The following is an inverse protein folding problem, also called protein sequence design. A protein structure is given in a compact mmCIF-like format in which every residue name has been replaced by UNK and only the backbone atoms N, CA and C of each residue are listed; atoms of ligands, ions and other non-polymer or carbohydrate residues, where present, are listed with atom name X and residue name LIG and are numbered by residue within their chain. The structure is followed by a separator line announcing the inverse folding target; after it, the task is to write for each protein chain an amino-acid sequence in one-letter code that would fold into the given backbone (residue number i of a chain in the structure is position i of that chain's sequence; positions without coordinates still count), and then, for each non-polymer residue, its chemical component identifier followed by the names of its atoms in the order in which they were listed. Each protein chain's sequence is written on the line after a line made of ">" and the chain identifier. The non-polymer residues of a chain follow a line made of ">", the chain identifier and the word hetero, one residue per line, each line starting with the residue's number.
data_IF_961773224952
#
_entry.id   IF_961773224952
#
_cell.length_a   1.000
_cell.length_b   1.000
_cell.length_c   1.000
_cell.angle_alpha   90.00
_cell.angle_beta   90.00
_cell.angle_gamma   90.00
#
_symmetry.space_group_name_H-M   'P 1'
#
loop_
_entity.id
_entity.type
_entity.pdbx_description
1 polymer ?
#
# COMPACT_ATOMS: atom_id res chain seq x y z
N UNK A 1 12.83 -11.87 -8.16
CA UNK A 1 13.17 -11.12 -7.32
C UNK A 1 14.00 -9.97 -7.85
N UNK A 2 15.37 -10.13 -8.15
CA UNK A 2 16.57 -9.00 -8.19
C UNK A 2 15.94 -7.81 -8.45
N UNK A 3 15.30 -7.80 -9.93
CA UNK A 3 14.67 -6.66 -10.38
C UNK A 3 13.36 -6.04 -9.91
N UNK A 4 12.52 -6.32 -9.34
CA UNK A 4 11.80 -5.91 -8.26
C UNK A 4 12.12 -5.49 -6.99
N UNK A 5 13.18 -5.59 -6.58
CA UNK A 5 14.17 -5.39 -5.50
C UNK A 5 14.57 -3.53 -5.80
N UNK A 6 14.68 -3.70 -6.66
CA UNK A 6 15.29 -2.13 -7.59
C UNK A 6 14.30 -0.86 -7.49
N UNK A 7 13.88 -0.58 -6.78
CA UNK A 7 12.97 0.69 -6.50
C UNK A 7 13.66 2.35 -7.17
N UNK A 8 13.09 2.78 -7.89
CA UNK A 8 13.59 4.05 -8.70
C UNK A 8 14.13 4.95 -7.40
N UNK A 9 13.17 5.37 -6.29
CA UNK A 9 13.43 6.19 -5.38
C UNK A 9 13.41 6.76 -3.90
N UNK A 10 13.56 5.20 -3.70
CA UNK A 10 13.40 4.79 -2.19
C UNK A 10 14.48 3.23 -1.81
N UNK A 11 15.47 3.57 -0.83
CA UNK A 11 15.98 2.36 -0.41
C UNK A 11 15.33 1.99 0.73
N UNK A 12 14.59 0.86 0.55
CA UNK A 12 13.34 0.23 1.32
C UNK A 12 13.43 -1.16 1.86
N UNK A 13 12.82 -1.85 2.84
CA UNK A 13 13.30 -3.54 2.87
C UNK A 13 12.13 -4.24 2.05
N UNK A 14 12.67 -5.20 1.69
CA UNK A 14 12.39 -6.43 0.78
C UNK A 14 10.88 -6.63 0.21
N UNK A 15 10.05 -6.48 1.55
CA UNK A 15 8.92 -6.47 1.62
C UNK A 15 7.82 -5.31 1.00
N UNK A 16 7.72 -4.15 1.19
CA UNK A 16 7.46 -2.89 1.25
C UNK A 16 8.34 -2.82 -0.30
N UNK A 17 9.75 -2.76 -0.63
CA UNK A 17 9.78 -2.98 -2.53
C UNK A 17 9.27 -3.67 -3.51
N UNK A 18 8.67 -4.81 -2.88
CA UNK A 18 7.99 -5.61 -4.13
C UNK A 18 6.21 -4.84 -3.39
N UNK A 19 5.74 -4.86 -2.54
CA UNK A 19 4.85 -3.93 -2.60
C UNK A 19 4.50 -2.78 -3.45
N UNK A 20 5.56 -2.02 -3.51
CA UNK A 20 5.52 -0.63 -4.41
C UNK A 20 5.25 -1.40 -5.50
N UNK A 21 6.05 -2.21 -6.13
CA UNK A 21 6.59 -2.68 -7.49
C UNK A 21 5.05 -3.50 -7.87
N UNK A 22 4.33 -4.09 -6.72
CA UNK A 22 2.89 -4.61 -7.52
C UNK A 22 1.61 -3.58 -7.57
N UNK A 23 1.94 -2.59 -6.92
CA UNK A 23 1.04 -0.85 -6.36
C UNK A 23 0.24 -1.75 -5.50
N UNK A 24 0.66 -2.78 -4.32
CA UNK A 24 -0.26 -3.22 -3.29
C UNK A 24 0.43 -2.49 -2.28
N UNK A 25 1.39 -1.36 -2.11
CA UNK A 25 1.58 -0.54 -1.11
C UNK A 25 0.17 0.41 -1.10
N UNK A 26 0.49 0.73 -2.27
CA UNK A 26 -0.37 2.30 -2.66
C UNK A 26 -2.25 1.21 -2.10
N UNK A 27 -2.02 0.58 -2.38
CA UNK A 27 -3.58 -0.42 -1.96
C UNK A 27 -3.82 -0.61 -0.53
N UNK A 28 -2.46 -0.84 0.32
CA UNK A 28 -2.76 -0.54 1.63
C UNK A 28 -2.90 0.60 2.01
N UNK A 29 -1.97 1.75 1.56
CA UNK A 29 -1.77 3.05 1.95
C UNK A 29 -3.65 3.39 1.43
N UNK A 30 -4.62 3.44 0.77
CA UNK A 30 -6.02 3.27 0.69
C UNK A 30 -6.87 2.95 1.23
N UNK A 31 -6.75 1.74 2.15
CA UNK A 31 -7.41 1.33 3.65
C UNK A 31 -6.76 2.38 4.77
N UNK A 32 -5.30 2.50 4.79
CA UNK A 32 -5.00 3.61 5.66
C UNK A 32 -5.79 4.70 5.79
N UNK A 33 -5.80 5.41 4.70
CA UNK A 33 -6.08 6.90 4.70
C UNK A 33 -7.81 6.33 5.32
N UNK A 34 -8.52 5.96 4.45
CA UNK A 34 -9.83 5.64 5.21
C UNK A 34 -10.03 5.21 6.06
N UNK A 35 -9.13 4.47 6.88
CA UNK A 35 -9.27 4.51 8.40
C UNK A 35 -9.16 5.55 9.16
N UNK A 36 -7.70 6.02 8.84
CA UNK A 36 -7.28 7.18 9.46
C UNK A 36 -7.76 8.99 9.94
N UNK A 37 -8.51 9.14 8.65
CA UNK A 37 -8.83 10.32 8.45
C UNK A 37 -10.39 10.19 8.57
N UNK A 38 -11.17 8.76 8.93
CA UNK A 38 -12.58 8.70 8.82
C UNK A 38 -13.35 9.22 7.24
N UNK A 39 -12.51 9.05 6.14
CA UNK A 39 -13.55 10.10 5.06
C UNK A 39 -14.48 9.07 4.44
N UNK A 40 -15.59 9.24 4.66
CA UNK A 40 -16.88 8.68 3.72
C UNK A 40 -16.46 9.24 2.34
N UNK A 41 -15.57 10.59 1.66
CA UNK A 41 -15.63 10.76 1.01
C UNK A 41 -14.32 9.72 0.17
N UNK A 42 -15.04 9.77 -1.70
CA UNK A 42 -14.11 9.09 -2.46
C UNK A 42 -12.48 9.61 -2.13
N UNK A 43 -11.44 8.48 -1.93
CA UNK A 43 -10.35 8.49 -1.59
C UNK A 43 -9.81 8.75 -3.42
N UNK A 44 -9.04 9.19 -4.00
CA UNK A 44 -8.25 9.37 -5.41
C UNK A 44 -6.96 8.52 -5.02
N UNK A 45 -6.80 7.68 -5.88
CA UNK A 45 -5.51 7.13 -6.07
C UNK A 45 -4.41 7.68 -7.59
N UNK A 46 -3.00 8.64 -7.59
CA UNK A 46 -2.97 9.09 -8.65
C UNK A 46 -1.38 8.65 -8.56
N UNK A 47 -0.85 8.37 -9.75
CA UNK A 47 0.59 7.80 -9.70
C UNK A 47 1.45 9.13 -10.11
N UNK A 48 2.41 9.49 -9.37
CA UNK A 48 3.36 10.66 -9.22
C UNK A 48 4.46 10.10 -9.27
N UNK A 49 5.11 10.01 -10.28
CA UNK A 49 6.64 8.75 -10.56
C UNK A 49 7.60 9.69 -10.00
N UNK A 50 7.61 10.90 -10.13
CA UNK A 50 8.88 12.02 -9.09
C UNK A 50 8.60 11.81 -7.65
N UNK A 51 7.51 11.57 -7.36
CA UNK A 51 7.11 11.52 -5.58
C UNK A 51 7.40 12.90 -4.93
N UNK A 52 7.15 13.86 -5.48
CA UNK A 52 7.56 15.20 -4.40
C UNK A 52 6.85 15.55 -3.63
N UNK A 53 5.56 15.25 -4.58
CA UNK A 53 3.83 15.40 -4.21
C UNK A 53 3.44 14.14 -3.39
N UNK A 54 4.27 14.16 -1.95
CA UNK A 54 3.82 12.82 -0.80
C UNK A 54 2.28 12.82 -1.32
N UNK A 55 0.97 13.67 -0.88
CA UNK A 55 0.04 13.48 -0.73
C UNK A 55 -1.14 15.23 -1.45
N UNK A 56 -2.46 15.01 -1.02
CA UNK A 56 -3.14 16.17 -1.32
C UNK A 56 -4.43 16.32 -0.73
N UNK A 57 -4.92 17.22 -0.32
CA UNK A 57 -6.51 17.39 0.43
C UNK A 57 -7.22 18.12 -0.46
N UNK A 58 -8.50 17.72 -0.99
CA UNK A 58 -9.51 19.06 -1.48
C UNK A 58 -10.21 18.95 -0.96
N UNK A 59 -10.52 20.69 -0.46
CA UNK A 59 -11.82 21.01 0.98
C UNK A 59 -13.13 21.65 0.09
N UNK A 60 -13.62 22.06 0.60
CA UNK A 60 -15.10 21.89 0.54
C UNK A 60 -15.18 23.11 -0.56
N UNK A 61 -14.85 23.68 -0.54
CA UNK A 61 -14.53 24.91 -1.66
C UNK A 61 -13.59 24.38 -2.92
N UNK A 62 -13.49 23.59 -3.11
CA UNK A 62 -12.45 22.71 -3.98
C UNK A 62 -11.03 23.35 -4.29
N UNK A 63 -10.54 24.06 -2.84
CA UNK A 63 -9.16 24.48 -2.68
C UNK A 63 -8.86 23.05 -2.57
N UNK A 64 -7.06 22.76 -3.33
CA UNK A 64 -6.20 21.43 -3.29
C UNK A 64 -4.87 22.32 -1.99
N UNK A 65 -5.11 21.16 -1.40
CA UNK A 65 -3.51 21.33 -0.31
C UNK A 65 -3.01 20.46 -0.66
N UNK A 66 -1.44 20.72 -1.08
CA UNK A 66 -0.57 19.58 -1.24
C UNK A 66 1.20 19.40 -0.09
N UNK A 67 1.13 18.49 0.28
CA UNK A 67 2.85 18.13 1.22
C UNK A 67 3.50 17.93 0.06
N UNK A 68 4.32 19.36 -0.08
CA UNK A 68 5.88 18.71 -0.94
C UNK A 68 6.94 18.77 -0.34
N UNK A 69 7.55 17.84 -0.78
CA UNK A 69 9.12 17.77 -0.27
C UNK A 69 10.11 16.66 -1.45
N UNK A 70 11.38 16.60 -0.90
CA UNK A 70 12.22 15.56 -0.76
C UNK A 70 11.46 14.01 -0.46
N UNK A 71 11.89 13.06 -1.52
CA UNK A 71 11.29 11.56 -0.98
C UNK A 71 12.87 11.23 0.08
N UNK A 72 12.19 11.62 1.77
CA UNK A 72 13.28 11.34 2.55
C UNK A 72 11.87 11.18 4.11
N UNK A 73 12.44 10.33 4.83
CA UNK A 73 11.27 9.81 5.75
C UNK A 73 11.66 10.01 7.02
N UNK A 74 12.83 11.32 6.98
CA UNK A 74 13.31 12.01 7.87
C UNK A 74 12.27 13.20 8.46
N UNK A 75 11.70 13.70 7.72
CA UNK A 75 10.62 14.50 7.70
C UNK A 75 8.94 14.31 8.08
N UNK A 76 8.47 13.44 7.64
CA UNK A 76 7.06 12.64 8.05
C UNK A 76 7.29 12.05 9.63
N UNK A 77 8.31 11.07 9.75
CA UNK A 77 8.92 10.91 11.29
C UNK A 77 9.19 12.08 12.12
N UNK A 78 10.24 13.20 11.49
CA UNK A 78 10.30 14.48 12.79
C UNK A 78 8.75 14.85 12.72
N UNK A 79 7.91 15.03 11.92
CA UNK A 79 6.52 16.04 12.29
C UNK A 79 5.61 14.95 13.17
N UNK A 80 5.61 13.77 12.94
CA UNK A 80 5.02 12.42 13.81
C UNK A 80 5.25 13.08 15.10
N UNK A 81 6.75 13.30 15.66
CA UNK A 81 6.92 13.73 16.95
C UNK A 81 6.82 14.88 17.80
N UNK A 82 6.76 16.02 17.00
CA UNK A 82 6.86 17.48 17.24
C UNK A 82 5.29 18.13 17.03
N UNK A 83 4.60 17.23 15.88
CA UNK A 83 3.31 17.69 16.32
C UNK A 83 2.64 18.77 16.83
N UNK A 84 2.44 19.73 16.77
CA UNK A 84 1.82 20.54 15.94
C UNK A 84 3.09 21.62 15.41
N UNK A 85 4.50 21.00 16.17
CA UNK A 85 5.63 21.96 16.10
C UNK A 85 6.74 21.43 14.88
N UNK A 86 7.68 22.10 14.64
CA UNK A 86 8.73 21.66 13.94
C UNK A 86 9.99 21.18 14.42
N UNK A 87 10.77 20.37 13.83
CA UNK A 87 11.79 20.39 14.14
C UNK A 87 12.79 20.23 12.63
N UNK A 88 14.20 20.84 12.78
CA UNK A 88 15.26 21.18 11.36
C UNK A 88 15.32 19.77 11.78
N UNK A 89 15.23 18.97 10.38
CA UNK A 89 15.84 17.49 9.85
C UNK A 89 17.22 18.04 9.55
N UNK A 90 17.93 18.65 9.10
CA UNK A 90 18.97 19.21 7.99
C UNK A 90 19.19 18.31 6.86
N UNK A 91 18.19 18.63 5.97
CA UNK A 91 17.93 18.02 4.87
C UNK A 91 18.12 19.15 3.53
N UNK A 92 18.43 18.92 2.28
CA UNK A 92 18.23 19.93 1.44
C UNK A 92 17.46 20.48 1.10
N UNK A 93 16.82 21.94 0.54
CA UNK A 93 15.96 22.23 0.13
C UNK A 93 15.38 21.38 -1.15
N UNK A 94 14.24 21.65 -1.36
CA UNK A 94 13.65 21.40 -2.57
C UNK A 94 13.61 22.21 -3.93
N UNK A 95 14.07 22.52 -4.77
CA UNK A 95 15.04 22.72 -6.25
C UNK A 95 14.15 22.68 -7.08
N UNK A 96 12.66 24.04 -7.40
CA UNK A 96 12.09 23.93 -7.73
C UNK A 96 12.10 24.36 -9.55
N UNK A 97 13.46 25.15 -9.36
CA UNK A 97 14.35 25.42 -10.77
C UNK A 97 14.47 24.29 -11.26
N UNK A 98 15.03 23.58 -11.05
CA UNK A 98 16.11 22.14 -11.15
C UNK A 98 14.89 21.31 -10.76
N UNK A 99 14.26 20.68 -10.73
CA UNK A 99 13.21 19.38 -10.28
C UNK A 99 12.96 18.81 -11.83
N UNK A 100 12.08 19.74 -12.95
CA UNK A 100 11.65 19.85 -13.98
C UNK A 100 10.41 19.51 -13.39
N UNK A 101 9.65 18.99 -14.76
CA UNK A 101 8.37 18.12 -14.74
C UNK A 101 7.41 17.47 -13.69
N UNK A 102 6.62 17.79 -12.74
CA UNK A 102 5.31 16.89 -12.48
C UNK A 102 4.33 16.18 -12.88
N UNK A 103 4.42 15.04 -13.23
CA UNK A 103 3.14 14.19 -14.33
C UNK A 103 2.21 13.22 -12.57
N UNK A 104 1.27 13.68 -13.55
CA UNK A 104 0.31 12.55 -12.58
C UNK A 104 -0.51 11.65 -13.38
N UNK A 105 -0.72 10.83 -13.28
CA UNK A 105 -1.41 9.68 -14.64
C UNK A 105 -2.13 8.92 -13.79
N UNK A 106 -3.68 8.42 -14.46
CA UNK A 106 -4.60 7.24 -13.68
C UNK A 106 -3.54 6.23 -13.29
N UNK A 107 -3.95 5.46 -12.37
CA UNK A 107 -3.58 3.83 -12.00
C UNK A 107 -3.59 2.68 -13.27
N UNK A 108 -2.57 2.25 -13.13
CA UNK A 108 -3.56 0.93 -14.36
C UNK A 108 -3.93 -0.60 -13.19
N UNK A 109 -5.16 -0.32 -13.57
CA UNK A 109 -5.30 -1.55 -12.64
C UNK A 109 -5.58 -3.03 -13.78
N UNK A 110 -5.09 -2.83 -14.83
CA UNK A 110 -5.17 -4.42 -15.28
C UNK A 110 -3.28 -4.81 -14.99
N UNK A 111 -2.78 -3.59 -15.14
CA UNK A 111 -1.68 -3.82 -14.70
C UNK A 111 -0.81 -4.24 -13.31
N UNK A 112 -1.73 -3.31 -12.44
CA UNK A 112 -1.67 -3.74 -10.82
C UNK A 112 -2.88 -3.94 -10.24
N UNK A 113 -3.12 -5.75 -10.58
CA UNK A 113 -4.60 -5.86 -10.11
C UNK A 113 -4.13 -5.74 -8.53
N UNK A 114 -3.59 -5.85 -7.84
CA UNK A 114 -3.58 -5.91 -6.35
C UNK A 114 -4.13 -4.35 -5.78
N UNK A 115 -3.85 -3.27 -6.50
CA UNK A 115 -4.96 -1.69 -6.14
C UNK A 115 -6.11 -2.57 -6.15
N UNK A 116 -6.81 -2.71 -6.89
CA UNK A 116 -8.36 -3.23 -6.88
C UNK A 116 -8.67 -4.29 -5.72
N UNK A 117 -7.86 -4.96 -5.89
CA UNK A 117 -7.86 -6.31 -4.62
C UNK A 117 -8.14 -4.93 -3.21
N UNK A 118 -7.13 -4.58 -2.70
CA UNK A 118 -7.49 -3.78 -1.84
C UNK A 118 -8.67 -2.48 -1.62
N UNK A 119 -9.09 -2.15 -2.72
CA UNK A 119 -10.00 -1.14 -2.74
C UNK A 119 -11.72 -1.97 -2.41
N UNK A 120 -11.63 -3.34 -2.98
CA UNK A 120 -12.50 -4.13 -2.99
C UNK A 120 -12.82 -4.69 -1.36
N UNK A 121 -11.37 -5.49 -0.70
CA UNK A 121 -11.23 -5.54 0.62
C UNK A 121 -11.42 -4.38 2.00
N UNK A 122 -11.53 -3.04 1.13
CA UNK A 122 -12.19 -1.87 1.72
C UNK A 122 -13.32 -2.06 1.81
N UNK A 123 -14.54 -1.48 0.60
CA UNK A 123 -15.37 -2.08 0.46
C UNK A 123 -16.36 -3.22 1.24
N UNK A 124 -15.57 -4.01 0.97
CA UNK A 124 -15.98 -5.09 1.80
C UNK A 124 -16.27 -5.39 3.41
N UNK A 125 -15.20 -4.51 3.88
CA UNK A 125 -14.52 -4.74 5.20
C UNK A 125 -14.57 -5.70 6.12
N UNK A 126 -15.52 -5.61 7.20
CA UNK A 126 -15.12 -6.60 8.14
C UNK A 126 -13.81 -7.72 8.04
N UNK A 127 -13.83 -8.71 8.37
CA UNK A 127 -12.26 -9.24 8.39
C UNK A 127 -11.21 -9.45 7.01
N UNK A 128 -11.88 -8.69 5.95
CA UNK A 128 -11.18 -8.65 4.59
C UNK A 128 -9.97 -8.21 4.29
N UNK A 129 -9.76 -6.71 5.20
CA UNK A 129 -8.50 -6.12 5.10
C UNK A 129 -7.33 -6.98 5.45
N UNK A 130 -8.20 -7.59 6.63
CA UNK A 130 -7.04 -8.68 7.52
C UNK A 130 -6.41 -10.10 6.80
N UNK A 131 -7.57 -10.39 5.87
CA UNK A 131 -7.42 -11.84 4.95
C UNK A 131 -6.22 -11.12 4.09
N UNK A 132 -6.94 -10.06 3.35
CA UNK A 132 -5.69 -9.24 2.48
C UNK A 132 -4.62 -9.13 2.58
N UNK A 133 -3.79 -8.36 3.89
CA UNK A 133 -2.76 -7.97 4.52
C UNK A 133 -2.52 -9.30 4.24
N UNK A 134 -2.27 -10.74 5.38
CA UNK A 134 -1.98 -11.73 5.52
C UNK A 134 -1.63 -12.80 4.63
N UNK A 135 -3.12 -12.22 3.58
CA UNK A 135 -2.41 -13.71 2.23
C UNK A 135 -0.89 -12.93 1.50
N UNK A 136 -1.50 -11.25 1.24
CA UNK A 136 -0.33 -10.42 0.92
C UNK A 136 1.00 -10.89 1.57
N UNK A 137 1.27 -11.13 2.78
CA UNK A 137 2.24 -11.13 2.86
C UNK A 137 3.23 -12.22 3.12
N UNK A 138 2.09 -13.45 3.18
CA UNK A 138 2.86 -15.13 2.32
C UNK A 138 3.42 -14.86 0.95
N UNK A 139 2.27 -14.17 0.09
CA UNK A 139 2.27 -14.30 -1.04
C UNK A 139 3.63 -13.23 -1.77
N UNK A 140 3.86 -12.23 -1.06
CA UNK A 140 5.21 -11.55 -1.13
C UNK A 140 6.46 -12.45 -0.75
N UNK A 141 6.24 -12.98 0.56
CA UNK A 141 7.94 -14.20 0.83
C UNK A 141 7.88 -15.06 0.10
N UNK A 142 6.51 -15.46 -0.25
CA UNK A 142 6.84 -16.74 -1.62
C UNK A 142 7.33 -16.16 -2.91
N UNK A 143 7.15 -15.27 -3.39
CA UNK A 143 8.03 -14.54 -4.57
C UNK A 143 9.59 -14.39 -3.84
N UNK A 144 9.66 -13.43 -2.68
CA UNK A 144 11.46 -13.38 -2.14
C UNK A 144 12.06 -14.44 -2.20
N UNK A 145 11.38 -15.34 -1.82
CA UNK A 145 11.88 -17.45 -1.84
C UNK A 145 11.92 -17.87 -2.99
N UNK A 146 12.05 -17.24 -3.82
CA UNK A 146 11.08 -17.73 -5.16
C UNK A 146 10.44 -19.16 -5.66
N UNK A 147 9.54 -19.54 -4.58
CA UNK A 147 8.71 -20.55 -4.70
C UNK A 147 7.81 -19.57 -5.91
N UNK A 148 7.21 -18.80 -5.90
CA UNK A 148 6.18 -18.71 -6.98
C UNK A 148 6.69 -17.30 -8.02
N UNK A 149 6.34 -17.19 -8.86
CA UNK A 149 6.44 -16.20 -9.83
C UNK A 149 5.51 -14.99 -9.65
N UNK A 150 6.53 -13.66 -10.15
CA UNK A 150 5.38 -12.25 -9.59
C UNK A 150 4.08 -12.24 -9.74
N UNK A 151 3.83 -12.97 -11.10
CA UNK A 151 2.26 -12.66 -11.52
C UNK A 151 1.30 -12.99 -10.90
N UNK A 152 1.64 -14.57 -9.72
CA UNK A 152 1.44 -15.02 -9.18
C UNK A 152 1.04 -14.50 -7.76
N UNK A 153 1.10 -13.19 -7.17
CA UNK A 153 0.96 -12.85 -6.49
C UNK A 153 -0.12 -12.26 -5.96
N UNK A 154 -0.86 -11.65 -7.07
CA UNK A 154 -2.17 -11.10 -6.90
C UNK A 154 -3.28 -12.17 -7.01
N UNK A 155 -2.93 -13.11 -7.79
CA UNK A 155 -3.82 -14.00 -8.35
C UNK A 155 -4.34 -15.05 -7.23
N UNK A 156 -2.99 -15.51 -6.20
CA UNK A 156 -3.31 -16.13 -4.73
C UNK A 156 -4.64 -15.34 -3.75
N UNK A 157 -3.37 -13.68 -3.90
CA UNK A 157 -4.53 -12.94 -2.94
C UNK A 157 -5.40 -12.82 -3.29
N UNK A 158 -6.12 -12.85 -4.36
CA UNK A 158 -7.51 -13.19 -5.17
C UNK A 158 -8.48 -14.18 -4.54
N UNK A 159 -7.49 -15.52 -4.82
CA UNK A 159 -8.28 -16.77 -4.36
C UNK A 159 -8.08 -17.01 -3.25
N UNK A 160 -7.56 -16.42 -2.05
CA UNK A 160 -7.65 -16.59 -0.70
C UNK A 160 -8.84 -15.27 -0.14
N UNK A 161 -8.90 -14.32 -0.69
CA UNK A 161 -9.69 -13.62 -0.62
C UNK A 161 -11.29 -14.13 -1.04
N UNK A 162 -10.91 -14.84 -1.82
CA UNK A 162 -12.59 -15.19 -2.27
C UNK A 162 -13.04 -16.69 -1.91
N UNK A 163 -12.01 -17.46 -1.19
CA UNK A 163 -12.38 -18.24 -0.36
C UNK A 163 -12.52 -17.93 1.01
N UNK A 164 -12.44 -17.07 1.63
CA UNK A 164 -13.11 -16.58 2.61
C UNK A 164 -14.45 -16.25 2.94
N UNK A 165 -14.96 -16.31 3.71
CA UNK A 165 -16.48 -15.78 4.39
C UNK A 165 -16.33 -14.39 5.16
N UNK A 166 -16.79 -12.80 4.73
CA UNK A 166 -16.81 -12.48 5.55
C UNK A 166 -17.30 -12.45 6.66
N UNK A 167 -16.90 -11.83 8.11
CA UNK A 167 -17.36 -11.87 9.05
C UNK A 167 -17.30 -11.04 9.59
N UNK A 168 -18.14 -10.40 10.71
CA UNK A 168 -17.69 -8.97 11.46
C UNK A 168 -16.58 -9.19 12.44
N UNK A 169 -15.96 -8.01 12.78
CA UNK A 169 -14.85 -7.82 13.48
C UNK A 169 -16.09 -7.44 15.45
N UNK A 170 -15.48 -8.16 16.40
CA UNK A 170 -16.22 -7.91 17.33
C UNK A 170 -14.98 -7.60 18.74
N UNK A 171 -13.76 -8.30 18.57
CA UNK A 171 -12.39 -8.19 19.49
C UNK A 171 -11.86 -8.46 18.34
N UNK A 172 -10.30 -7.97 18.62
CA UNK A 172 -9.12 -8.43 18.46
C UNK A 172 -9.08 -9.80 18.06
N UNK A 173 -9.61 -10.86 18.57
CA UNK A 173 -9.27 -12.26 18.33
C UNK A 173 -9.98 -12.50 16.97
N UNK A 174 -11.21 -12.01 16.66
CA UNK A 174 -12.02 -12.05 15.62
C UNK A 174 -10.29 -11.40 13.68
N UNK A 175 -10.00 -10.35 14.41
CA UNK A 175 -8.84 -10.32 13.33
C UNK A 175 -7.81 -11.05 13.46
N UNK A 176 -7.37 -11.57 14.68
CA UNK A 176 -6.16 -12.65 14.67
C UNK A 176 -6.79 -13.68 14.21
N UNK A 177 -7.63 -14.19 13.99
CA UNK A 177 -8.12 -15.41 13.68
C UNK A 177 -8.30 -15.64 11.89
N UNK A 178 -8.50 -13.99 11.56
CA UNK A 178 -8.59 -14.01 9.72
C UNK A 178 -7.11 -13.98 9.36
N UNK A 179 -6.25 -13.79 10.13
CA UNK A 179 -5.03 -13.56 10.16
C UNK A 179 -4.11 -14.46 9.77
N UNK A 180 -4.60 -15.91 10.97
CA UNK A 180 -4.44 -17.16 10.86
C UNK A 180 -4.95 -18.02 9.61
N UNK A 181 -5.87 -18.07 9.57
CA UNK A 181 -7.67 -18.56 8.24
C UNK A 181 -6.02 -18.05 7.19
N UNK A 182 -6.04 -17.39 6.97
CA UNK A 182 -5.14 -16.40 5.60
C UNK A 182 -4.00 -16.78 5.18
N UNK A 183 -3.37 -16.77 6.62
CA UNK A 183 -1.83 -17.57 6.25
C UNK A 183 -2.04 -19.23 5.79
N UNK A 184 -2.73 -19.96 6.28
CA UNK A 184 -3.15 -21.17 6.15
C UNK A 184 -3.16 -21.40 4.88
N UNK A 185 -4.27 -20.76 4.35
CA UNK A 185 -5.05 -20.97 3.08
C UNK A 185 -3.94 -20.65 1.91
N UNK A 186 -3.57 -20.11 2.10
CA UNK A 186 -2.13 -18.98 1.30
C UNK A 186 -1.44 -19.86 1.24
N UNK A 187 -0.52 -20.68 2.24
CA UNK A 187 0.39 -21.64 2.15
C UNK A 187 -0.12 -22.71 1.59
N UNK A 188 -1.38 -23.35 1.86
CA UNK A 188 -2.04 -24.33 1.16
C UNK A 188 -1.95 -24.54 -0.27
N UNK A 189 -2.33 -23.20 -0.65
CA UNK A 189 -2.44 -22.91 -2.21
C UNK A 189 -1.24 -22.94 -2.99
N UNK A 190 -0.74 -22.48 -2.42
CA UNK A 190 1.23 -22.36 -3.02
C UNK A 190 1.56 -23.91 -3.15
N UNK A 191 1.37 -24.93 -2.12
CA UNK A 191 1.35 -26.22 -2.57
C UNK A 191 0.74 -27.04 -3.20
N UNK A 192 -0.59 -26.87 -3.61
CA UNK A 192 -0.80 -27.18 -4.83
C UNK A 192 -1.02 -27.28 -6.27
N UNK A 193 0.18 -25.80 -6.35
CA UNK A 193 0.23 -25.16 -7.30
C UNK A 193 2.15 -25.86 -8.16
N UNK A 194 2.51 -26.26 -7.35
CA UNK A 194 3.58 -27.00 -7.83
C UNK A 194 3.59 -28.31 -7.51
#
# INVERSE_FOLDING_TARGET
>A
VKDALNHPNWEMGAKITIDSSTMMNKGLEYIEAKWLFGVDTPVEIIVHAQSIIHSMIEFVDTSIMAQLGIPDMRVPIAYALTHPDRFECGLPSLDFAAMGDLTFEAPDFVRFPCLQLAIDAMEMGQTMPAILNAANEIAVQAFLDELIPYKDIAELIRMVMHNHRPSPLNDLQDVLNADRWARQETTKLITVTH
#
